data_IF_447885128665
#
_entry.id   IF_447885128665
#
_cell.length_a   1.000
_cell.length_b   1.000
_cell.length_c   1.000
_cell.angle_alpha   90.00
_cell.angle_beta   90.00
_cell.angle_gamma   90.00
#
_symmetry.space_group_name_H-M   'P 1'
#
loop_
_entity.id
_entity.type
_entity.pdbx_description
1 polymer ?
#
# COMPACT_ATOMS: atom_id res chain seq x y z
N UNK A 1 -49.70 -74.89 -12.58
CA UNK A 1 -49.50 -73.55 -12.01
C UNK A 1 -48.16 -73.01 -12.42
N UNK A 2 -48.27 -71.98 -12.73
CA UNK A 2 -47.44 -70.97 -13.40
C UNK A 2 -47.67 -69.61 -13.02
N UNK A 3 -46.72 -69.54 -12.69
CA UNK A 3 -47.35 -67.69 -11.81
C UNK A 3 -46.71 -66.48 -12.73
N UNK A 4 -47.57 -65.57 -12.79
CA UNK A 4 -47.29 -64.64 -13.37
C UNK A 4 -47.35 -63.14 -12.83
N UNK A 5 -45.62 -63.19 -12.91
CA UNK A 5 -45.10 -61.85 -11.86
C UNK A 5 -45.30 -60.74 -12.76
N UNK A 6 -46.42 -59.90 -12.15
CA UNK A 6 -46.63 -58.56 -12.78
C UNK A 6 -45.26 -57.69 -12.50
N UNK A 7 -44.70 -57.43 -13.86
CA UNK A 7 -43.46 -56.24 -13.52
C UNK A 7 -43.88 -54.96 -13.86
N UNK A 8 -44.14 -54.24 -12.74
CA UNK A 8 -44.43 -53.22 -12.46
C UNK A 8 -43.00 -52.43 -13.47
N UNK A 9 -43.08 -51.12 -14.38
CA UNK A 9 -42.34 -50.65 -14.67
C UNK A 9 -41.80 -49.25 -13.99
N UNK A 10 -40.71 -49.56 -12.85
CA UNK A 10 -40.05 -48.24 -12.74
C UNK A 10 -39.88 -47.76 -13.44
N UNK A 11 -40.14 -46.49 -13.53
CA UNK A 11 -39.62 -45.34 -14.06
C UNK A 11 -37.79 -44.19 -13.28
N UNK A 12 -37.20 -44.57 -13.02
CA UNK A 12 -35.78 -44.33 -12.78
C UNK A 12 -35.01 -42.96 -13.53
N UNK A 13 -35.46 -41.72 -12.79
CA UNK A 13 -34.75 -40.28 -13.94
C UNK A 13 -33.37 -40.48 -12.91
N UNK A 14 -32.43 -40.41 -13.45
CA UNK A 14 -31.09 -40.34 -13.51
C UNK A 14 -30.83 -38.92 -13.56
N UNK A 15 -30.98 -38.00 -12.22
CA UNK A 15 -29.92 -36.62 -12.09
C UNK A 15 -28.54 -36.44 -12.59
N UNK A 16 -28.30 -36.38 -13.64
CA UNK A 16 -26.68 -36.09 -13.76
C UNK A 16 -26.36 -34.78 -13.40
N UNK A 17 -25.02 -34.97 -12.89
CA UNK A 17 -24.42 -34.00 -12.37
C UNK A 17 -23.56 -33.21 -13.23
N UNK A 18 -24.26 -32.78 -14.17
CA UNK A 18 -23.83 -31.80 -15.37
C UNK A 18 -23.24 -30.29 -15.12
N UNK A 19 -22.22 -29.80 -14.85
CA UNK A 19 -21.34 -28.73 -14.47
C UNK A 19 -21.34 -28.24 -16.09
N UNK A 20 -22.29 -26.67 -16.51
CA UNK A 20 -21.99 -26.67 -18.38
C UNK A 20 -20.63 -26.14 -18.04
N UNK A 21 -19.86 -26.51 -19.33
CA UNK A 21 -18.56 -25.94 -19.61
C UNK A 21 -18.64 -24.09 -19.73
N UNK A 22 -19.33 -23.61 -19.93
CA UNK A 22 -19.49 -22.23 -19.38
C UNK A 22 -19.55 -22.13 -17.81
N UNK A 23 -19.91 -22.43 -16.77
CA UNK A 23 -19.68 -22.24 -15.89
C UNK A 23 -18.52 -22.59 -15.40
N UNK A 24 -17.35 -23.99 -15.39
CA UNK A 24 -16.02 -23.83 -15.52
C UNK A 24 -15.07 -22.63 -16.22
N UNK A 25 -15.70 -22.14 -16.69
CA UNK A 25 -14.89 -20.98 -17.93
C UNK A 25 -15.31 -19.27 -17.24
N UNK A 26 -16.23 -19.57 -16.91
CA UNK A 26 -16.54 -18.37 -15.87
C UNK A 26 -16.24 -18.07 -14.53
N UNK A 27 -16.35 -19.39 -13.77
CA UNK A 27 -15.33 -19.43 -12.76
C UNK A 27 -14.18 -19.15 -12.73
N UNK A 28 -12.94 -19.74 -13.58
CA UNK A 28 -11.80 -19.25 -14.02
C UNK A 28 -11.63 -18.11 -14.15
N UNK A 29 -12.55 -17.08 -15.07
CA UNK A 29 -12.02 -15.99 -15.23
C UNK A 29 -12.34 -14.67 -14.24
N UNK A 30 -13.74 -15.29 -13.24
CA UNK A 30 -13.91 -14.96 -11.95
C UNK A 30 -12.62 -14.77 -10.89
N UNK A 31 -12.17 -16.34 -10.50
CA UNK A 31 -10.97 -16.38 -9.89
C UNK A 31 -9.60 -15.96 -10.48
N UNK A 32 -9.53 -15.33 -12.03
CA UNK A 32 -8.13 -14.42 -12.36
C UNK A 32 -8.02 -12.90 -12.16
N UNK A 33 -9.62 -12.47 -11.89
CA UNK A 33 -9.94 -11.16 -12.00
C UNK A 33 -9.93 -11.20 -10.25
N UNK A 34 -10.55 -12.07 -8.69
CA UNK A 34 -9.97 -11.56 -7.39
C UNK A 34 -8.40 -11.77 -7.31
N UNK A 35 -7.88 -12.69 -8.04
CA UNK A 35 -6.02 -12.93 -7.57
C UNK A 35 -5.46 -11.67 -8.26
N UNK A 36 -5.96 -11.27 -9.65
CA UNK A 36 -5.15 -9.90 -9.88
C UNK A 36 -5.55 -8.32 -8.79
N UNK A 37 -6.71 -8.55 -8.59
CA UNK A 37 -7.13 -7.27 -7.60
C UNK A 37 -6.12 -7.34 -6.37
N UNK A 38 -6.34 -8.82 -5.62
CA UNK A 38 -5.70 -8.93 -4.82
C UNK A 38 -4.39 -8.82 -4.84
N UNK A 39 -3.64 -9.13 -5.76
CA UNK A 39 -2.28 -8.52 -6.40
C UNK A 39 -1.77 -7.17 -6.02
N UNK A 40 -2.85 -6.42 -7.11
CA UNK A 40 -2.57 -4.65 -6.65
C UNK A 40 -2.67 -4.64 -5.26
N UNK A 41 -4.21 -4.75 -4.26
CA UNK A 41 -4.49 -4.31 -3.51
C UNK A 41 -2.66 -4.92 -2.68
N UNK A 42 -2.33 -5.92 -2.22
CA UNK A 42 -1.07 -6.28 -1.68
C UNK A 42 0.29 -5.28 -2.37
N UNK A 43 0.08 -5.18 -3.07
CA UNK A 43 1.44 -4.03 -3.77
C UNK A 43 1.28 -2.80 -3.34
N UNK A 44 0.15 -2.35 -3.14
CA UNK A 44 -0.50 -1.37 -2.41
C UNK A 44 0.35 -1.42 -1.17
N UNK A 45 -0.21 -2.24 -0.26
CA UNK A 45 -0.31 -1.72 1.13
C UNK A 45 1.71 -2.09 1.12
N UNK A 46 1.95 -3.09 0.46
CA UNK A 46 3.60 -3.01 0.11
C UNK A 46 4.47 -1.64 0.24
N UNK A 47 4.14 -1.04 -1.07
CA UNK A 47 4.26 0.85 -1.09
C UNK A 47 4.29 1.38 -0.03
N UNK A 48 2.81 1.53 0.19
CA UNK A 48 2.36 2.27 1.70
C UNK A 48 3.28 2.26 2.66
N UNK A 49 3.48 0.90 3.06
CA UNK A 49 4.42 0.35 4.34
C UNK A 49 6.06 0.48 4.07
N UNK A 50 6.92 0.36 2.44
CA UNK A 50 8.05 1.27 2.26
C UNK A 50 8.04 2.38 2.37
N UNK A 51 6.95 3.72 1.92
CA UNK A 51 6.93 5.11 2.16
C UNK A 51 6.81 5.39 3.31
N UNK A 52 6.24 4.66 4.36
CA UNK A 52 6.21 5.03 5.99
C UNK A 52 7.54 4.62 6.75
N UNK A 53 8.36 3.71 6.30
CA UNK A 53 9.59 3.63 6.36
C UNK A 53 10.41 4.50 5.92
N UNK A 54 10.10 5.32 4.60
CA UNK A 54 11.16 6.68 4.38
C UNK A 54 10.79 7.76 5.26
N UNK A 55 9.68 7.96 5.24
CA UNK A 55 8.95 9.11 5.91
C UNK A 55 9.97 9.19 7.60
N UNK A 56 9.90 7.59 8.13
CA UNK A 56 10.47 7.08 9.57
C UNK A 56 11.91 7.59 9.45
N UNK A 57 12.78 7.52 8.67
CA UNK A 57 14.02 7.58 8.16
C UNK A 57 14.36 8.85 7.79
N UNK A 58 13.75 9.41 6.92
CA UNK A 58 14.02 11.11 6.23
C UNK A 58 13.06 12.07 8.16
N UNK A 59 12.49 11.63 8.61
CA UNK A 59 12.39 12.30 9.94
C UNK A 59 13.41 12.10 10.90
N UNK A 60 13.68 10.95 11.33
CA UNK A 60 14.92 10.75 12.13
C UNK A 60 16.33 11.73 11.63
N UNK A 61 16.79 11.38 10.46
CA UNK A 61 17.86 12.24 9.74
C UNK A 61 17.54 13.87 9.67
N UNK A 62 16.39 14.13 9.47
CA UNK A 62 15.90 15.43 10.27
C UNK A 62 16.33 16.31 11.39
N UNK A 63 15.63 15.08 12.28
CA UNK A 63 15.89 15.27 13.80
C UNK A 63 17.25 15.33 14.51
N UNK A 64 18.07 14.60 14.15
CA UNK A 64 19.49 14.27 14.66
C UNK A 64 20.50 15.65 13.82
N UNK A 65 20.16 15.82 12.75
CA UNK A 65 20.75 17.01 12.28
C UNK A 65 20.21 18.58 12.77
N UNK A 66 19.74 18.88 13.82
CA UNK A 66 19.18 19.60 14.67
C UNK A 66 18.49 21.02 13.36
N UNK A 67 17.82 20.01 12.23
CA UNK A 67 16.45 20.97 11.36
C UNK A 67 17.58 21.86 10.66
N UNK A 68 19.02 21.32 9.68
CA UNK A 68 19.65 22.32 9.32
C UNK A 68 19.01 21.99 7.57
N UNK A 69 17.14 21.38 7.38
CA UNK A 69 16.91 21.27 6.13
C UNK A 69 16.97 20.06 5.31
N UNK A 70 16.61 20.46 4.01
CA UNK A 70 16.97 19.32 3.08
C UNK A 70 18.19 18.85 2.44
N UNK A 71 18.87 19.82 2.71
CA UNK A 71 20.40 19.60 2.30
C UNK A 71 21.02 18.74 2.81
N UNK A 72 20.89 18.87 4.03
CA UNK A 72 21.48 18.33 5.62
C UNK A 72 20.78 16.96 5.84
N UNK A 73 19.69 16.57 5.61
CA UNK A 73 18.88 15.51 5.48
C UNK A 73 19.57 14.35 4.49
N UNK A 74 19.16 14.76 2.98
CA UNK A 74 19.99 14.35 1.98
C UNK A 74 21.03 13.66 2.22
N UNK A 75 22.00 14.58 2.68
CA UNK A 75 24.13 14.41 2.51
C UNK A 75 23.94 13.03 4.05
N UNK A 76 22.95 13.67 4.93
CA UNK A 76 23.29 12.13 6.12
C UNK A 76 22.47 11.00 5.04
N UNK A 77 21.48 10.81 4.62
CA UNK A 77 20.62 9.69 3.84
C UNK A 77 22.43 8.77 2.58
N UNK A 78 22.97 10.28 1.86
CA UNK A 78 23.63 9.82 1.43
C UNK A 78 25.31 8.62 1.63
N UNK A 79 25.51 9.31 3.45
CA UNK A 79 26.82 9.37 3.90
C UNK A 79 26.12 7.85 4.24
N UNK A 80 25.27 7.72 4.89
CA UNK A 80 24.67 6.09 5.64
C UNK A 80 24.65 4.92 4.45
N UNK A 81 24.46 5.25 3.24
CA UNK A 81 23.78 4.38 1.92
C UNK A 81 22.37 4.03 2.25
N UNK A 82 21.37 4.84 2.88
CA UNK A 82 20.48 4.81 2.74
C UNK A 82 19.19 5.87 1.76
N UNK A 83 18.76 5.19 0.67
CA UNK A 83 18.01 5.51 -0.17
C UNK A 83 16.93 6.51 0.32
N UNK A 84 16.80 7.96 -0.13
CA UNK A 84 15.72 8.66 0.86
C UNK A 84 14.92 9.30 -0.56
N UNK A 85 13.84 9.05 -0.77
CA UNK A 85 13.42 10.01 -2.03
C UNK A 85 13.08 11.44 -1.59
N UNK A 86 13.63 12.48 -2.50
CA UNK A 86 13.43 13.73 -2.47
C UNK A 86 11.78 13.95 -1.26
N UNK A 87 11.10 13.10 -1.99
CA UNK A 87 9.09 13.64 -1.81
C UNK A 87 9.45 13.30 -0.23
N UNK A 88 9.62 12.56 0.28
CA UNK A 88 9.60 11.90 1.69
C UNK A 88 10.52 12.95 2.29
N UNK A 89 11.53 13.13 2.19
CA UNK A 89 12.81 14.61 2.73
C UNK A 89 11.81 15.89 2.36
N UNK A 90 11.33 16.37 1.80
CA UNK A 90 10.53 17.57 1.23
C UNK A 90 9.14 17.55 2.45
N UNK A 91 8.35 16.31 2.37
CA UNK A 91 7.21 16.40 3.26
C UNK A 91 7.49 16.32 4.92
N UNK A 92 8.93 15.30 5.54
CA UNK A 92 9.35 15.58 6.39
C UNK A 92 9.67 17.05 6.76
N UNK A 93 10.33 18.01 6.07
CA UNK A 93 10.36 19.41 6.56
C UNK A 93 9.67 20.19 6.21
N UNK A 94 8.45 19.92 5.40
CA UNK A 94 7.06 20.60 5.31
C UNK A 94 6.46 20.63 6.60
N UNK A 95 6.16 19.21 7.03
CA UNK A 95 5.48 18.92 8.50
C UNK A 95 6.24 19.54 9.89
N UNK A 96 8.07 20.13 9.63
CA UNK A 96 8.52 20.46 10.77
C UNK A 96 7.81 21.58 11.41
N UNK A 97 7.24 21.52 12.32
CA UNK A 97 7.06 22.65 13.50
C UNK A 97 8.30 23.70 13.63
N UNK A 98 9.00 22.79 14.14
CA UNK A 98 10.53 23.65 14.62
C UNK A 98 10.81 24.52 13.13
N UNK A 99 11.12 24.21 12.12
CA UNK A 99 11.43 24.47 11.09
C UNK A 99 10.83 25.47 10.89
N UNK A 100 9.28 25.46 10.81
CA UNK A 100 8.45 26.64 10.87
C UNK A 100 8.88 27.84 11.60
N UNK A 101 8.62 27.19 12.86
CA UNK A 101 8.95 28.52 13.99
C UNK A 101 9.96 29.07 13.77
N UNK A 102 11.26 28.30 13.48
CA UNK A 102 12.69 29.26 12.96
C UNK A 102 12.79 30.27 11.66
N UNK A 103 11.97 29.88 10.57
CA UNK A 103 11.41 30.59 9.32
C UNK A 103 10.53 31.43 9.42
N UNK A 104 9.84 31.40 10.33
CA UNK A 104 9.08 32.47 11.12
C UNK A 104 9.71 33.61 12.05
N UNK A 105 10.60 33.00 12.78
CA UNK A 105 11.33 34.15 13.60
C UNK A 105 12.72 34.73 12.72
N UNK A 106 12.92 34.09 11.67
CA UNK A 106 13.91 34.85 10.71
C UNK A 106 13.19 35.55 9.75
N UNK A 107 11.95 35.68 9.72
CA UNK A 107 11.39 36.61 8.95
C UNK A 107 10.84 38.01 9.65
N UNK A 108 10.69 37.63 11.31
CA UNK A 108 10.75 39.09 12.11
C UNK A 108 12.03 38.84 12.46
N UNK A 109 12.43 40.10 11.57
CA UNK A 109 13.91 40.36 12.48
C UNK A 109 13.69 41.45 13.92
N UNK A 110 14.61 41.32 14.79
CA UNK A 110 14.77 42.48 15.43
C UNK A 110 14.57 43.33 15.40
N UNK A 111 13.93 44.83 15.09
CA UNK A 111 14.04 46.06 15.48
C UNK A 111 14.88 46.78 16.10
N UNK A 112 15.95 46.59 16.47
CA UNK A 112 16.83 46.97 17.58
C UNK A 112 18.28 47.01 17.12
N UNK A 113 18.80 48.33 16.42
CA UNK A 113 19.54 49.23 16.52
C UNK A 113 19.61 50.16 15.61
N UNK A 114 19.32 51.47 16.58
CA UNK A 114 19.13 52.76 15.93
C UNK A 114 19.06 53.91 16.73
N UNK A 115 20.27 53.97 17.79
CA UNK A 115 19.91 54.73 18.57
C UNK A 115 20.52 56.48 17.86
#
# INVERSE_FOLDING_TARGET
>A
MADQLEKLAVKVRHVGAYIPKSRAAEEHQNNQQVDQAAKIEVTQIDLDWQHKGELFIARWAHDTLRHHGTDATYRWARDRGVDLTMDAISQVIHECETCAAIKQANRVKPLWYGG
#
